data_IF_419046298387
#
_entry.id   IF_419046298387
#
_cell.length_a   1.000
_cell.length_b   1.000
_cell.length_c   1.000
_cell.angle_alpha   90.00
_cell.angle_beta   90.00
_cell.angle_gamma   90.00
#
_symmetry.space_group_name_H-M   'P 1'
#
loop_
_entity.id
_entity.type
_entity.pdbx_description
1 polymer ?
#
# COMPACT_ATOMS: atom_id res chain seq x y z
N UNK A 1 11.75 -16.00 -2.57
CA UNK A 1 12.69 -15.31 -3.78
C UNK A 1 13.90 -14.20 -2.82
N UNK A 2 14.74 -13.88 -3.64
CA UNK A 2 15.93 -12.97 -2.49
C UNK A 2 15.15 -11.20 -2.57
N UNK A 3 16.20 -10.72 -1.65
CA UNK A 3 16.26 -8.81 -0.96
C UNK A 3 16.01 -8.19 -2.25
N UNK A 4 15.81 -8.75 -4.14
CA UNK A 4 16.08 -8.14 -5.27
C UNK A 4 14.96 -8.29 -6.04
N UNK A 5 14.63 -9.93 -5.69
CA UNK A 5 13.91 -10.54 -7.19
C UNK A 5 12.79 -9.62 -7.71
N UNK A 6 12.37 -8.88 -7.30
CA UNK A 6 11.09 -8.22 -7.71
C UNK A 6 11.50 -7.14 -8.52
N UNK A 7 12.52 -6.23 -8.27
CA UNK A 7 13.18 -5.16 -8.93
C UNK A 7 14.18 -5.70 -10.47
N UNK A 8 14.34 -7.03 -10.18
CA UNK A 8 14.89 -7.83 -11.60
C UNK A 8 14.28 -8.72 -12.51
N UNK A 9 12.45 -8.57 -11.80
CA UNK A 9 11.77 -9.27 -12.67
C UNK A 9 10.75 -8.50 -13.28
N UNK A 10 10.39 -7.60 -12.98
CA UNK A 10 9.58 -6.26 -13.65
C UNK A 10 10.84 -4.96 -14.60
N UNK A 11 10.20 -5.51 -15.82
CA UNK A 11 10.37 -4.12 -16.63
C UNK A 11 10.73 -2.39 -16.19
N UNK A 12 11.52 -1.73 -16.07
CA UNK A 12 11.36 -0.18 -15.08
C UNK A 12 10.44 0.24 -16.03
N UNK A 13 10.45 0.30 -17.16
CA UNK A 13 9.86 1.50 -17.62
C UNK A 13 8.26 1.11 -17.91
N UNK A 14 7.98 -0.44 -17.43
CA UNK A 14 6.01 -0.54 -17.94
C UNK A 14 5.58 0.01 -16.62
N UNK A 15 4.43 0.37 -16.74
CA UNK A 15 3.42 0.34 -15.53
C UNK A 15 2.93 -1.30 -14.53
N UNK A 16 3.11 -0.90 -13.47
CA UNK A 16 2.91 -2.48 -12.73
C UNK A 16 2.04 -1.91 -11.38
N UNK A 17 1.77 -2.99 -11.06
CA UNK A 17 0.67 -3.41 -9.61
C UNK A 17 1.84 -4.23 -9.29
N UNK A 18 1.65 -4.43 -7.73
CA UNK A 18 2.79 -4.99 -6.71
C UNK A 18 2.02 -5.55 -5.54
N UNK A 19 2.24 -6.72 -5.15
CA UNK A 19 2.15 -6.60 -3.66
C UNK A 19 3.04 -7.93 -3.24
N UNK A 20 3.53 -7.56 -1.91
CA UNK A 20 4.28 -8.16 -1.23
C UNK A 20 3.18 -8.88 0.24
N UNK A 21 3.76 -10.12 0.20
CA UNK A 21 2.98 -11.12 1.32
C UNK A 21 4.19 -11.14 2.71
N UNK A 22 5.34 -10.69 2.60
CA UNK A 22 6.46 -11.12 3.07
C UNK A 22 7.30 -10.41 2.60
N UNK A 23 8.57 -9.96 3.47
CA UNK A 23 9.78 -9.39 3.25
C UNK A 23 10.51 -9.15 2.10
N UNK A 24 10.64 -10.68 1.51
CA UNK A 24 11.55 -11.06 -0.15
C UNK A 24 10.33 -11.57 -0.99
N UNK A 25 8.74 -11.22 -0.52
CA UNK A 25 7.79 -12.64 -1.23
C UNK A 25 6.82 -11.39 -1.96
N UNK A 26 6.11 -11.97 -3.06
CA UNK A 26 4.73 -11.29 -3.63
C UNK A 26 4.90 -11.50 -4.64
N UNK A 27 3.67 -11.11 -5.51
CA UNK A 27 3.02 -10.87 -6.84
C UNK A 27 3.46 -9.62 -7.12
N UNK A 28 3.83 -9.43 -9.02
CA UNK A 28 3.99 -8.24 -9.58
C UNK A 28 3.20 -8.41 -10.81
N UNK A 29 2.02 -7.46 -11.58
CA UNK A 29 1.23 -7.49 -12.65
C UNK A 29 1.58 -6.41 -13.38
N UNK A 30 1.94 -6.40 -14.69
CA UNK A 30 2.68 -5.80 -15.60
C UNK A 30 0.46 -5.08 -16.40
N UNK A 31 0.88 -3.79 -16.06
CA UNK A 31 -0.37 -3.47 -16.74
C UNK A 31 -0.41 -2.74 -18.15
N UNK A 32 -0.59 -3.61 -19.20
CA UNK A 32 -1.05 -2.78 -20.64
C UNK A 32 -1.54 -1.93 -20.75
N UNK A 33 -2.75 -2.04 -20.57
CA UNK A 33 -4.00 -0.83 -20.93
C UNK A 33 -3.94 -0.13 -19.76
N UNK A 34 -3.70 0.90 -19.40
CA UNK A 34 -4.26 1.68 -18.31
C UNK A 34 -5.57 2.37 -18.41
N UNK A 35 -6.49 2.02 -19.47
CA UNK A 35 -7.65 2.61 -19.57
C UNK A 35 -8.71 1.53 -18.91
N UNK A 36 -8.14 0.37 -19.29
CA UNK A 36 -8.54 -0.91 -18.49
C UNK A 36 -8.74 -1.14 -16.98
N UNK A 37 -7.62 -0.36 -16.74
CA UNK A 37 -7.16 -0.98 -15.37
C UNK A 37 -8.22 0.12 -14.22
N UNK A 38 -8.70 -0.35 -13.12
CA UNK A 38 -9.17 0.39 -12.18
C UNK A 38 -8.27 1.89 -11.60
N UNK A 39 -9.18 2.54 -11.86
CA UNK A 39 -8.55 4.17 -11.72
C UNK A 39 -8.01 4.37 -10.41
N UNK A 40 -6.74 4.75 -10.21
CA UNK A 40 -5.77 4.80 -8.93
C UNK A 40 -5.27 4.07 -8.09
N UNK A 41 -5.98 3.64 -7.14
CA UNK A 41 -5.42 2.62 -6.48
C UNK A 41 -7.25 1.52 -5.87
N UNK A 42 -7.32 1.63 -6.77
CA UNK A 42 -9.05 1.32 -6.91
C UNK A 42 -8.83 -0.47 -6.91
N UNK A 43 -8.47 -0.94 -7.38
CA UNK A 43 -7.85 -2.13 -7.77
C UNK A 43 -7.47 -2.74 -6.79
N UNK A 44 -6.67 -2.44 -5.72
CA UNK A 44 -6.16 -2.98 -4.35
C UNK A 44 -7.24 -2.88 -3.27
N UNK A 45 -7.92 -1.68 -3.72
CA UNK A 45 -8.83 -1.22 -2.68
C UNK A 45 -10.45 -2.13 -2.87
N UNK A 46 -10.70 -3.00 -4.17
CA UNK A 46 -11.73 -3.47 -4.58
C UNK A 46 -11.00 -5.04 -3.99
N UNK A 47 -10.10 -5.67 -4.02
CA UNK A 47 -9.51 -6.68 -3.75
C UNK A 47 -9.32 -6.85 -2.27
N UNK A 48 -8.94 -5.60 -1.52
CA UNK A 48 -8.74 -6.13 -0.06
C UNK A 48 -9.87 -5.55 0.74
N UNK A 49 -11.12 -5.12 0.32
CA UNK A 49 -12.46 -4.47 0.55
C UNK A 49 -13.65 -6.07 0.28
N UNK A 50 -12.84 -6.91 -0.62
CA UNK A 50 -13.49 -8.34 -1.05
C UNK A 50 -13.29 -9.06 -0.30
N UNK A 51 -11.90 -9.23 0.62
CA UNK A 51 -11.72 -9.96 1.45
C UNK A 51 -11.74 -9.62 2.74
N UNK A 52 -12.23 -8.32 3.15
CA UNK A 52 -12.86 -8.34 4.67
C UNK A 52 -14.32 -7.98 5.14
N UNK A 53 -14.72 -8.09 3.68
CA UNK A 53 -15.95 -7.99 3.32
C UNK A 53 -16.74 -6.58 3.65
N UNK A 54 -16.05 -5.77 3.32
CA UNK A 54 -15.90 -4.25 3.18
C UNK A 54 -17.37 -3.67 2.35
N UNK A 55 -18.17 -2.78 2.46
CA UNK A 55 -19.23 -2.32 1.71
C UNK A 55 -18.54 -1.51 0.79
N UNK A 56 -19.25 -1.71 -0.16
CA UNK A 56 -18.73 -0.87 -1.57
C UNK A 56 -18.56 0.69 -1.24
N UNK A 57 -19.52 1.39 -0.70
CA UNK A 57 -19.52 3.09 -0.39
C UNK A 57 -17.70 3.23 0.61
N UNK A 58 -17.12 2.05 1.02
CA UNK A 58 -16.12 2.38 1.65
C UNK A 58 -14.89 2.03 0.90
N UNK A 59 -15.31 1.26 -0.16
CA UNK A 59 -14.28 0.91 -1.27
C UNK A 59 -13.64 1.81 -1.97
N UNK A 60 -15.13 2.82 -2.54
CA UNK A 60 -14.76 3.42 -3.48
C UNK A 60 -14.74 5.13 -2.44
N UNK A 61 -14.32 5.05 -1.78
CA UNK A 61 -14.34 6.47 -0.63
C UNK A 61 -13.16 7.22 -1.13
N UNK A 62 -13.16 7.79 -2.00
CA UNK A 62 -12.27 8.72 -2.14
C UNK A 62 -12.10 10.16 -1.29
N UNK A 63 -11.00 9.78 0.19
CA UNK A 63 -10.90 10.67 1.20
C UNK A 63 -9.65 11.78 0.91
N UNK A 64 -10.17 12.70 1.47
CA UNK A 64 -9.39 14.35 1.51
C UNK A 64 -8.06 13.94 2.52
N UNK A 65 -7.16 14.49 2.55
CA UNK A 65 -6.12 14.80 3.52
C UNK A 65 -6.29 15.99 4.29
N UNK A 66 -6.73 15.63 5.77
CA UNK A 66 -6.67 16.78 6.87
C UNK A 66 -5.32 17.10 7.16
N UNK A 67 -4.79 18.04 7.85
CA UNK A 67 -3.23 18.39 8.30
C UNK A 67 -3.27 18.07 9.64
N UNK A 68 -5.05 18.18 10.60
CA UNK A 68 -5.05 16.95 11.73
C UNK A 68 -6.25 16.25 11.45
N UNK A 69 -5.99 15.28 11.89
CA UNK A 69 -6.44 13.67 12.26
C UNK A 69 -6.76 13.32 13.51
N UNK A 70 -7.70 13.14 14.00
CA UNK A 70 -7.26 12.25 15.48
C UNK A 70 -7.48 11.30 15.42
N UNK A 71 -8.13 10.34 14.45
CA UNK A 71 -7.51 8.95 14.59
C UNK A 71 -6.10 8.72 14.33
N UNK A 72 -5.12 9.57 14.16
CA UNK A 72 -3.78 9.19 13.99
C UNK A 72 -2.95 9.14 15.60
N UNK A 73 -3.51 9.78 16.30
CA UNK A 73 -2.54 9.90 17.66
C UNK A 73 -2.73 8.16 18.16
N UNK A 74 -3.89 7.77 18.15
CA UNK A 74 -4.16 6.46 18.89
C UNK A 74 -2.96 5.30 17.93
N UNK A 75 -2.44 5.75 16.26
CA UNK A 75 -1.51 5.00 16.03
C UNK A 75 -0.44 5.28 16.36
N UNK A 76 0.07 6.43 16.57
CA UNK A 76 1.41 6.51 17.06
C UNK A 76 1.42 5.92 18.33
N UNK A 77 0.62 6.14 19.34
CA UNK A 77 1.11 5.90 20.54
C UNK A 77 1.37 4.11 20.41
N UNK A 78 0.66 3.20 20.06
CA UNK A 78 0.95 2.12 19.68
C UNK A 78 1.91 1.49 18.70
N UNK A 79 2.34 2.35 17.99
CA UNK A 79 3.44 2.43 17.03
C UNK A 79 4.85 2.56 17.68
N UNK A 80 4.91 3.22 18.88
CA UNK A 80 6.02 4.33 19.62
C UNK A 80 7.78 3.27 20.29
N UNK A 81 7.22 1.79 20.27
CA UNK A 81 7.53 1.06 20.83
C UNK A 81 8.51 0.36 19.25
N UNK A 82 7.91 0.31 18.58
CA UNK A 82 8.75 -0.40 17.30
C UNK A 82 9.49 0.72 16.17
N UNK A 83 8.91 2.19 16.65
CA UNK A 83 9.56 3.35 16.17
C UNK A 83 11.37 3.50 15.75
N UNK A 84 12.08 2.38 15.15
CA UNK A 84 13.61 2.67 15.47
C UNK A 84 14.25 4.60 15.03
N UNK A 85 13.14 5.31 14.68
CA UNK A 85 13.39 6.83 14.04
C UNK A 85 13.77 7.78 15.29
N UNK A 86 13.17 7.10 15.73
CA UNK A 86 12.88 8.37 17.66
C UNK A 86 14.56 8.11 17.75
N UNK A 87 15.37 7.39 17.67
CA UNK A 87 16.84 7.01 18.00
C UNK A 87 17.57 8.24 17.25
N UNK A 88 17.08 8.95 15.87
CA UNK A 88 18.06 9.92 15.18
C UNK A 88 17.24 11.39 15.33
N UNK A 89 16.03 11.08 16.55
CA UNK A 89 15.78 12.97 17.34
C UNK A 89 16.16 12.90 18.05
N UNK A 90 16.81 12.01 19.01
CA UNK A 90 17.49 12.33 20.15
C UNK A 90 19.04 12.20 20.34
N UNK A 91 19.19 12.13 19.19
CA UNK A 91 21.01 12.91 18.78
C UNK A 91 20.81 14.61 18.34
#
# INVERSE_FOLDING_TARGET
MGRAAFRRSIAKEAPYFHVWFTLDGGLGHIVEDSSRWPKGDLFAREVIGGIVDAEPHLIKKQGRWARIDPRTDGFKKGWRKFDWTRMLAEE
#
